data_IF_923845784333
#
_entry.id   IF_923845784333
#
_cell.length_a   1.000
_cell.length_b   1.000
_cell.length_c   1.000
_cell.angle_alpha   90.00
_cell.angle_beta   90.00
_cell.angle_gamma   90.00
#
_symmetry.space_group_name_H-M   'P 1'
#
loop_
_entity.id
_entity.type
_entity.pdbx_description
1 polymer ?
#
# COMPACT_ATOMS: atom_id res chain seq x y z
N UNK A 1 -1.85 -15.61 22.76
CA UNK A 1 -2.97 -14.52 22.87
C UNK A 1 -2.84 -13.25 23.18
N UNK A 2 -1.71 -12.47 23.17
CA UNK A 2 -1.78 -11.42 24.53
C UNK A 2 -3.06 -10.70 23.81
N UNK A 3 -4.00 -10.08 24.60
CA UNK A 3 -5.01 -9.15 24.91
C UNK A 3 -4.31 -7.94 24.44
N UNK A 4 -4.53 -7.34 23.31
CA UNK A 4 -4.38 -5.61 23.40
C UNK A 4 -5.13 -4.98 23.68
N UNK A 5 -5.33 -4.01 24.57
CA UNK A 5 -6.11 -3.39 25.15
C UNK A 5 -6.03 -1.74 24.61
N UNK A 6 -7.00 -1.52 23.46
CA UNK A 6 -7.24 -0.15 23.07
C UNK A 6 -7.00 1.22 23.79
N UNK A 7 -6.42 1.90 24.09
CA UNK A 7 -5.63 3.25 24.89
C UNK A 7 -6.87 3.73 24.33
N UNK A 8 -7.56 4.60 25.01
CA UNK A 8 -8.81 5.69 24.82
C UNK A 8 -8.64 7.10 23.85
N UNK A 9 -7.37 7.47 24.15
CA UNK A 9 -7.28 8.69 23.59
C UNK A 9 -6.46 9.13 22.43
N UNK A 10 -6.97 8.96 21.70
CA UNK A 10 -6.32 9.36 20.54
C UNK A 10 -5.99 10.59 20.36
N UNK A 11 -4.38 10.65 19.57
CA UNK A 11 -3.55 11.88 19.25
C UNK A 11 -3.79 12.47 18.56
N UNK A 12 -4.79 12.48 17.79
CA UNK A 12 -5.11 12.43 16.06
C UNK A 12 -6.56 13.08 15.78
N UNK A 13 -6.56 13.55 14.60
CA UNK A 13 -8.25 14.14 14.23
C UNK A 13 -7.38 14.19 12.31
N UNK A 14 -8.74 14.57 11.90
CA UNK A 14 -8.46 14.62 10.53
C UNK A 14 -8.63 16.29 10.22
N UNK A 15 -8.37 16.61 8.96
CA UNK A 15 -8.45 18.09 8.39
C UNK A 15 -8.74 17.69 6.70
N UNK A 16 -9.96 18.16 6.19
CA UNK A 16 -9.91 18.28 4.86
C UNK A 16 -8.86 19.13 3.79
N UNK A 17 -7.90 18.75 3.29
CA UNK A 17 -7.13 19.08 1.81
C UNK A 17 -8.10 19.79 0.60
N UNK A 18 -8.58 18.70 0.25
CA UNK A 18 -9.06 19.36 -0.81
C UNK A 18 -10.08 18.31 -1.44
N UNK A 19 -11.21 18.51 -2.24
CA UNK A 19 -12.19 17.55 -2.97
C UNK A 19 -11.86 17.93 -4.31
N UNK A 20 -13.01 17.41 -4.69
CA UNK A 20 -13.51 17.37 -6.17
C UNK A 20 -12.44 16.66 -7.14
N UNK A 21 -11.98 15.52 -6.35
CA UNK A 21 -10.81 14.18 -7.14
C UNK A 21 -12.18 12.87 -8.33
N UNK A 22 -11.74 12.37 -8.76
CA UNK A 22 -12.25 11.12 -8.89
C UNK A 22 -11.94 9.72 -8.60
N UNK A 23 -12.27 9.18 -7.84
CA UNK A 23 -11.61 7.85 -7.24
C UNK A 23 -10.35 7.95 -6.93
N UNK A 24 -9.77 8.89 -6.21
CA UNK A 24 -8.01 8.36 -5.37
C UNK A 24 -7.80 7.59 -5.04
N UNK A 25 -6.26 6.91 -5.71
CA UNK A 25 -6.15 6.07 -4.91
C UNK A 25 -4.56 5.73 -4.33
N UNK A 26 -3.97 7.06 -4.77
CA UNK A 26 -2.63 6.91 -3.99
C UNK A 26 -2.46 8.25 -4.20
N UNK A 27 -1.51 8.98 -3.13
CA UNK A 27 -1.05 9.87 -3.02
C UNK A 27 0.42 10.29 -2.78
N UNK A 28 1.26 10.96 -3.26
CA UNK A 28 2.62 11.15 -3.06
C UNK A 28 3.30 12.63 -3.65
N UNK A 29 4.72 12.95 -2.73
CA UNK A 29 5.08 14.26 -3.02
C UNK A 29 6.44 13.75 -3.75
N UNK A 30 7.01 14.77 -4.83
CA UNK A 30 8.61 14.30 -4.78
C UNK A 30 9.18 15.22 -4.28
N UNK A 31 10.57 14.20 -4.24
CA UNK A 31 11.72 14.66 -3.15
C UNK A 31 12.08 15.90 -3.90
N UNK A 32 12.32 16.50 -3.08
CA UNK A 32 12.83 18.63 -2.56
C UNK A 32 11.90 19.20 -3.77
N UNK A 33 11.13 18.95 -3.79
CA UNK A 33 10.22 20.04 -4.58
C UNK A 33 8.90 20.44 -3.75
N UNK A 34 8.97 21.58 -3.09
CA UNK A 34 8.26 22.37 -2.53
C UNK A 34 6.63 21.37 -2.07
N UNK A 35 5.76 22.29 -1.64
CA UNK A 35 4.75 21.84 -0.97
C UNK A 35 3.24 21.18 -1.94
N UNK A 36 3.57 20.65 -3.00
CA UNK A 36 2.96 19.94 -4.07
C UNK A 36 2.36 18.37 -3.55
N UNK A 37 1.56 18.05 -3.82
CA UNK A 37 0.95 16.69 -3.89
C UNK A 37 0.50 16.16 -5.12
N UNK A 38 0.57 14.67 -5.35
CA UNK A 38 0.47 14.20 -6.39
C UNK A 38 -0.75 13.21 -5.88
N UNK A 39 -1.70 13.43 -6.83
CA UNK A 39 -3.05 12.61 -6.35
C UNK A 39 -3.14 11.60 -7.73
N UNK A 40 -2.88 10.18 -7.70
CA UNK A 40 -3.57 9.03 -8.35
C UNK A 40 -4.81 8.86 -8.57
N UNK A 41 -5.74 9.85 -9.39
CA UNK A 41 -6.91 9.11 -10.10
C UNK A 41 -6.89 7.79 -11.26
N UNK A 42 -7.83 6.70 -10.21
CA UNK A 42 -7.40 5.48 -10.59
C UNK A 42 -7.89 5.40 -12.23
N UNK A 43 -8.93 6.21 -13.07
CA UNK A 43 -9.17 6.26 -14.48
C UNK A 43 -8.00 6.46 -14.85
N UNK A 44 -6.74 7.07 -14.64
CA UNK A 44 -5.37 7.13 -15.55
C UNK A 44 -5.61 8.37 -15.70
N UNK A 45 -5.64 9.52 -15.07
CA UNK A 45 -5.07 10.85 -14.48
C UNK A 45 -4.43 11.22 -13.08
N UNK A 46 -3.18 12.01 -13.34
CA UNK A 46 -2.34 12.19 -12.21
C UNK A 46 -2.68 13.80 -11.74
N UNK A 47 -2.65 14.04 -10.82
CA UNK A 47 -3.54 15.33 -10.13
C UNK A 47 -2.29 16.25 -9.56
N UNK A 48 -2.57 17.60 -9.32
CA UNK A 48 -1.70 17.84 -8.30
C UNK A 48 -2.60 18.76 -7.62
N UNK A 49 -2.31 18.58 -6.33
CA UNK A 49 -2.84 19.84 -4.74
C UNK A 49 -1.71 20.25 -4.26
N UNK A 50 -1.82 21.80 -4.63
CA UNK A 50 -0.61 23.38 -4.14
C UNK A 50 -1.73 24.38 -3.13
N UNK A 51 -0.67 24.03 -2.03
CA UNK A 51 -1.50 24.73 -1.32
C UNK A 51 -2.72 24.58 -0.86
N UNK A 52 -2.97 23.28 -1.05
CA UNK A 52 -4.49 23.11 -0.41
C UNK A 52 -5.96 23.37 -1.52
N UNK A 53 -4.81 23.74 -2.92
CA UNK A 53 -6.17 23.46 -3.82
C UNK A 53 -5.62 22.62 -5.24
N UNK A 54 -6.48 21.73 -5.52
CA UNK A 54 -6.56 20.86 -6.74
C UNK A 54 -6.43 21.82 -7.81
N UNK A 55 -5.84 21.50 -8.18
CA UNK A 55 -5.33 22.44 -9.56
C UNK A 55 -6.28 21.70 -11.05
N UNK A 56 -6.55 22.56 -11.69
CA UNK A 56 -7.24 22.42 -12.96
C UNK A 56 -6.80 21.00 -14.04
N UNK A 57 -5.75 21.89 -14.37
CA UNK A 57 -5.07 21.40 -15.49
C UNK A 57 -4.15 19.56 -14.73
N UNK A 58 -4.47 18.25 -14.88
CA UNK A 58 -3.44 17.20 -14.59
C UNK A 58 -2.26 17.60 -14.75
N UNK A 59 -1.53 16.86 -13.64
CA UNK A 59 -0.19 16.46 -14.11
C UNK A 59 0.17 15.29 -15.58
N UNK A 60 -0.70 14.39 -15.46
CA UNK A 60 -0.68 13.52 -16.56
C UNK A 60 -1.98 13.02 -16.51
N UNK A 61 -2.07 12.70 -18.17
CA UNK A 61 -3.71 11.75 -18.34
C UNK A 61 -3.08 11.02 -19.16
N UNK A 62 -3.23 9.70 -19.32
CA UNK A 62 -3.05 8.56 -19.74
C UNK A 62 -4.42 7.52 -19.64
N UNK A 63 -5.70 8.53 -19.46
CA UNK A 63 -6.69 7.66 -19.78
C UNK A 63 -7.41 6.68 -20.91
N UNK A 64 -6.02 7.54 -22.11
CA UNK A 64 -6.42 6.00 -23.62
C UNK A 64 -6.21 5.42 -23.66
N UNK A 65 -5.17 5.01 -22.42
CA UNK A 65 -4.52 3.47 -22.57
C UNK A 65 -5.20 2.45 -21.00
N UNK A 66 -5.68 3.03 -20.37
CA UNK A 66 -5.36 2.61 -18.53
C UNK A 66 -6.75 2.01 -18.45
N UNK A 67 -7.06 0.91 -17.95
CA UNK A 67 -8.50 0.31 -17.71
C UNK A 67 -9.04 1.37 -17.00
N UNK A 68 -10.47 1.30 -17.81
CA UNK A 68 -11.46 2.09 -16.77
C UNK A 68 -12.09 1.44 -15.72
N UNK A 69 -12.35 2.05 -14.38
CA UNK A 69 -12.87 1.42 -13.29
C UNK A 69 -14.72 0.81 -13.73
N UNK A 70 -15.13 -0.20 -13.78
CA UNK A 70 -16.60 -0.71 -14.56
C UNK A 70 -17.50 -0.92 -13.32
N UNK A 71 -17.34 -0.89 -12.16
CA UNK A 71 -18.23 -1.42 -11.02
C UNK A 71 -17.53 -0.84 -9.17
N UNK A 72 -18.25 -0.90 -8.75
CA UNK A 72 -17.38 0.07 -7.32
C UNK A 72 -17.03 -1.31 -6.91
N UNK A 73 -15.67 -1.52 -6.48
CA UNK A 73 -14.33 -2.12 -6.15
C UNK A 73 -13.79 -3.08 -7.56
N UNK A 74 -14.11 -2.43 -8.56
CA UNK A 74 -13.20 -2.86 -9.58
C UNK A 74 -11.46 -2.05 -9.40
N UNK A 75 -10.36 -3.16 -9.14
CA UNK A 75 -9.24 -3.01 -8.29
C UNK A 75 -8.33 -2.35 -9.91
N UNK A 76 -8.72 -2.69 -10.82
CA UNK A 76 -7.56 -2.14 -12.44
C UNK A 76 -8.27 -0.71 -12.43
N UNK A 77 -6.89 -0.23 -12.98
CA UNK A 77 -7.03 1.18 -13.50
C UNK A 77 -5.46 1.67 -12.81
N UNK A 78 -5.19 2.90 -12.97
CA UNK A 78 -3.79 4.03 -12.81
C UNK A 78 -3.67 3.38 -11.40
N UNK A 79 -2.85 2.57 -10.68
CA UNK A 79 -2.96 2.26 -8.93
C UNK A 79 -1.65 2.94 -8.33
N UNK A 80 -0.39 2.92 -8.94
CA UNK A 80 0.71 3.45 -8.05
C UNK A 80 1.84 4.76 -9.03
N UNK A 81 1.82 5.00 -8.46
CA UNK A 81 3.21 6.55 -8.74
C UNK A 81 4.28 6.72 -7.74
N UNK A 82 5.32 6.51 -8.27
CA UNK A 82 6.65 7.13 -7.66
C UNK A 82 7.50 7.73 -8.40
N UNK A 83 8.27 8.32 -7.55
CA UNK A 83 8.92 9.36 -8.26
C UNK A 83 9.95 9.02 -8.15
N UNK A 84 11.15 9.37 -9.02
CA UNK A 84 12.98 8.74 -8.28
C UNK A 84 13.42 9.77 -7.61
N UNK A 85 14.31 9.26 -6.74
CA UNK A 85 15.10 10.12 -5.86
C UNK A 85 15.79 11.08 -6.33
N UNK A 86 16.35 11.16 -7.03
CA UNK A 86 16.48 12.07 -8.21
C UNK A 86 15.81 12.75 -9.17
N UNK A 87 14.66 12.88 -9.11
CA UNK A 87 13.59 13.58 -9.79
C UNK A 87 13.81 15.11 -10.26
N UNK A 88 14.37 15.57 -9.34
CA UNK A 88 14.67 17.06 -10.00
C UNK A 88 15.85 17.28 -11.00
N UNK A 89 16.76 16.36 -11.08
CA UNK A 89 17.60 15.86 -12.15
C UNK A 89 17.63 15.70 -13.10
N UNK A 90 16.88 14.49 -13.21
CA UNK A 90 16.63 13.00 -14.33
C UNK A 90 14.96 13.36 -14.54
N UNK A 91 14.00 13.76 -14.26
CA UNK A 91 12.74 13.85 -14.22
C UNK A 91 11.71 12.76 -14.26
N UNK A 92 12.25 11.60 -14.15
CA UNK A 92 11.65 10.61 -13.81
C UNK A 92 11.21 9.93 -12.91
N UNK A 93 9.62 9.38 -13.09
CA UNK A 93 8.95 8.73 -12.38
C UNK A 93 8.37 8.01 -13.19
N UNK A 94 7.77 6.76 -12.16
CA UNK A 94 7.57 5.24 -12.31
C UNK A 94 5.80 5.56 -12.07
N UNK A 95 5.14 4.56 -12.84
CA UNK A 95 3.45 4.37 -13.01
C UNK A 95 3.01 2.88 -12.81
N UNK A 96 2.45 2.17 -12.05
CA UNK A 96 1.86 1.18 -12.43
C UNK A 96 -0.05 1.06 -12.86
N UNK A 97 0.00 0.40 -13.79
CA UNK A 97 -1.18 0.49 -14.45
C UNK A 97 -1.81 -0.80 -14.72
N UNK A 98 -2.90 -1.00 -14.88
CA UNK A 98 -3.64 -1.99 -15.80
C UNK A 98 -4.13 -1.23 -17.17
N UNK A 99 -3.65 -1.83 -18.23
CA UNK A 99 -3.82 -1.61 -19.92
C UNK A 99 -5.67 -1.86 -19.63
N UNK A 100 -5.91 -0.97 -21.11
CA UNK A 100 -6.85 -1.51 -21.71
C UNK A 100 -7.16 -3.25 -22.08
N UNK A 101 -5.82 -3.33 -22.45
CA UNK A 101 -5.63 -5.22 -22.69
C UNK A 101 -5.55 -5.76 -21.68
N UNK A 102 -5.93 -5.37 -20.22
CA UNK A 102 -5.85 -6.03 -19.09
C UNK A 102 -4.66 -6.79 -18.63
N UNK A 103 -3.41 -5.89 -19.06
CA UNK A 103 -1.87 -6.00 -18.41
C UNK A 103 -1.50 -5.08 -17.12
N UNK A 104 -0.95 -6.02 -16.51
CA UNK A 104 -0.09 -5.01 -15.49
C UNK A 104 1.13 -3.88 -16.46
N UNK A 105 1.02 -3.20 -16.15
CA UNK A 105 2.37 -2.59 -16.63
C UNK A 105 2.88 -1.10 -15.68
N UNK A 106 4.47 -1.35 -15.51
CA UNK A 106 4.82 -0.55 -14.85
C UNK A 106 6.09 0.07 -15.92
N UNK A 107 5.83 1.31 -15.93
CA UNK A 107 6.62 2.51 -16.91
C UNK A 107 7.31 3.32 -16.03
N UNK A 108 8.36 3.92 -17.06
CA UNK A 108 9.03 4.58 -16.36
C UNK A 108 8.90 6.51 -17.37
N UNK A 109 7.87 7.66 -16.82
CA UNK A 109 8.12 8.60 -17.78
C UNK A 109 9.00 9.71 -17.57
N UNK A 110 9.03 10.75 -18.22
CA UNK A 110 10.23 11.94 -18.07
C UNK A 110 9.57 12.97 -18.48
N UNK A 111 9.62 14.10 -16.97
CA UNK A 111 9.01 15.42 -17.76
C UNK A 111 9.70 16.03 -18.52
N UNK A 112 11.21 15.80 -18.95
CA UNK A 112 11.50 16.80 -19.68
C UNK A 112 11.96 16.13 -20.98
N UNK A 113 10.86 15.34 -21.42
CA UNK A 113 10.86 14.72 -22.47
C UNK A 113 10.39 16.08 -23.73
N UNK A 114 11.43 15.87 -24.68
CA UNK A 114 11.16 16.61 -25.83
C UNK A 114 9.63 16.70 -26.73
N UNK A 115 8.77 15.44 -26.65
CA UNK A 115 7.77 15.22 -27.71
C UNK A 115 6.66 15.66 -26.28
N UNK A 116 6.69 16.09 -25.04
CA UNK A 116 5.97 15.70 -23.89
C UNK A 116 5.68 14.83 -23.39
N UNK A 117 5.24 15.13 -21.98
CA UNK A 117 5.28 14.06 -20.88
C UNK A 117 4.48 12.58 -21.27
N UNK A 118 3.29 12.98 -21.96
CA UNK A 118 2.57 11.88 -22.91
C UNK A 118 3.09 10.60 -23.67
N UNK A 119 4.52 11.35 -24.24
CA UNK A 119 5.13 10.26 -25.16
C UNK A 119 6.49 9.77 -24.66
N UNK A 120 6.73 10.51 -23.51
CA UNK A 120 8.17 9.91 -22.58
C UNK A 120 8.17 8.37 -22.42
N UNK A 121 7.31 7.63 -22.18
CA UNK A 121 6.84 6.56 -21.48
C UNK A 121 7.82 5.39 -22.00
N UNK A 122 8.06 4.89 -21.11
CA UNK A 122 9.33 3.40 -21.43
C UNK A 122 8.70 2.37 -20.95
N UNK A 123 7.94 1.07 -21.24
CA UNK A 123 7.78 -0.06 -20.65
C UNK A 123 8.73 -0.65 -19.92
N UNK A 124 8.90 -1.08 -18.71
CA UNK A 124 9.49 -1.87 -17.62
C UNK A 124 9.02 -3.11 -17.95
N UNK A 125 7.74 -3.36 -17.14
CA UNK A 125 7.41 -4.62 -17.49
C UNK A 125 5.62 -4.42 -18.19
N UNK A 126 5.38 -5.76 -18.64
CA UNK A 126 4.38 -5.65 -19.24
C UNK A 126 3.32 -7.33 -18.89
N UNK A 127 2.95 -7.53 -18.35
CA UNK A 127 2.28 -8.67 -17.43
C UNK A 127 0.78 -9.28 -18.04
N UNK A 128 0.30 -10.04 -18.55
CA UNK A 128 -1.07 -10.23 -18.56
C UNK A 128 -1.15 -10.75 -17.27
N UNK A 129 -2.65 -10.16 -17.10
CA UNK A 129 -2.99 -9.90 -15.67
C UNK A 129 -4.00 -11.45 -16.09
N UNK A 130 -3.68 -12.43 -15.00
CA UNK A 130 -4.92 -13.34 -14.86
C UNK A 130 -6.21 -13.21 -14.51
N UNK A 131 -6.37 -12.10 -13.72
CA UNK A 131 -7.64 -11.68 -13.26
C UNK A 131 -8.29 -10.43 -12.79
N UNK A 132 -8.95 -9.87 -13.03
CA UNK A 132 -9.33 -8.95 -12.98
C UNK A 132 -9.46 -7.88 -11.29
N UNK A 133 -8.95 -8.65 -10.46
CA UNK A 133 -8.84 -8.28 -8.70
C UNK A 133 -7.13 -8.95 -8.81
N UNK A 134 -6.84 -8.26 -7.18
CA UNK A 134 -5.59 -8.44 -6.26
C UNK A 134 -4.77 -8.37 -7.44
N UNK A 135 -4.77 -6.97 -7.82
CA UNK A 135 -3.71 -5.97 -8.95
C UNK A 135 -2.55 -5.83 -7.86
N UNK A 136 -2.88 -5.22 -6.75
CA UNK A 136 -1.20 -4.76 -6.05
C UNK A 136 -1.37 -3.31 -6.43
N UNK A 137 -0.45 -2.85 -7.05
CA UNK A 137 -0.16 -1.53 -7.80
C UNK A 137 0.76 -0.43 -7.11
N UNK A 138 0.96 -1.03 -5.42
CA UNK A 138 2.08 0.22 -5.05
C UNK A 138 3.51 0.02 -5.84
N UNK A 139 3.79 1.36 -5.59
CA UNK A 139 5.27 1.79 -6.19
C UNK A 139 5.67 2.54 -4.83
N UNK A 140 6.98 1.81 -4.39
CA UNK A 140 7.83 3.02 -3.69
C UNK A 140 9.13 2.57 -3.85
N UNK A 141 10.39 4.16 -3.79
CA UNK A 141 11.71 3.38 -3.86
C UNK A 141 11.90 3.25 -2.22
N UNK A 142 12.96 2.58 -1.56
CA UNK A 142 13.47 2.18 -0.52
C UNK A 142 14.65 2.89 -0.63
N UNK A 143 14.56 3.30 1.24
CA UNK A 143 16.32 3.64 1.50
C UNK A 143 17.26 3.19 0.77
N UNK A 144 17.47 2.36 0.35
CA UNK A 144 18.44 1.41 -0.77
C UNK A 144 18.18 2.25 -2.04
N UNK A 145 17.51 2.86 -2.27
CA UNK A 145 17.43 3.54 -3.77
C UNK A 145 16.93 2.53 -4.75
N UNK A 146 16.59 1.26 -4.41
CA UNK A 146 15.95 0.72 -5.29
C UNK A 146 14.24 0.81 -5.51
N UNK A 147 13.99 0.89 -6.75
CA UNK A 147 12.35 0.49 -7.10
C UNK A 147 11.67 -0.44 -6.28
N UNK A 148 10.65 -0.93 -5.70
CA UNK A 148 10.06 -1.85 -5.20
C UNK A 148 8.16 -1.42 -5.57
N UNK A 149 7.98 -3.14 -6.11
CA UNK A 149 6.71 -2.91 -7.03
C UNK A 149 5.74 -4.20 -6.38
N UNK A 150 5.04 -3.59 -5.85
CA UNK A 150 3.93 -4.95 -5.45
C UNK A 150 2.71 -5.33 -5.88
N UNK A 151 2.86 -6.85 -6.44
CA UNK A 151 2.03 -7.63 -7.32
C UNK A 151 1.28 -8.47 -6.21
N UNK A 152 0.23 -8.81 -6.52
CA UNK A 152 -1.03 -9.61 -6.01
C UNK A 152 -0.70 -11.13 -6.15
N UNK A 153 -1.16 -11.99 -6.60
CA UNK A 153 -1.00 -13.44 -6.56
C UNK A 153 -1.74 -13.46 -8.11
N UNK A 154 -2.60 -12.12 -8.48
CA UNK A 154 -2.88 -12.20 -10.04
C UNK A 154 -4.36 -12.38 -10.04
N UNK A 155 -5.35 -12.74 -8.99
CA UNK A 155 -6.52 -12.41 -8.64
C UNK A 155 -7.54 -14.02 -8.57
N UNK A 156 -8.25 -13.86 -8.31
CA UNK A 156 -9.35 -15.10 -8.34
C UNK A 156 -9.43 -15.27 -6.58
N UNK A 157 -10.44 -16.18 -6.37
CA UNK A 157 -10.23 -17.13 -4.82
C UNK A 157 -9.26 -18.22 -4.57
N UNK A 158 -8.21 -17.95 -3.22
CA UNK A 158 -7.46 -18.97 -3.44
C UNK A 158 -6.40 -19.29 -4.00
N UNK A 159 -5.78 -18.39 -4.76
CA UNK A 159 -4.91 -18.32 -5.74
C UNK A 159 -4.58 -19.52 -6.74
N UNK A 160 -5.67 -19.87 -7.44
CA UNK A 160 -5.90 -20.90 -8.57
C UNK A 160 -4.58 -21.26 -8.99
N UNK A 161 -3.52 -20.08 -9.67
CA UNK A 161 -2.49 -20.08 -10.28
C UNK A 161 -1.32 -20.65 -9.42
N UNK A 162 -1.60 -20.70 -8.05
CA UNK A 162 -0.64 -21.05 -7.06
C UNK A 162 1.17 -19.92 -6.69
N UNK A 163 0.28 -18.63 -7.67
CA UNK A 163 1.45 -17.91 -7.82
C UNK A 163 2.13 -17.34 -6.39
N UNK A 164 1.42 -17.01 -5.26
CA UNK A 164 2.04 -16.72 -3.90
C UNK A 164 3.08 -17.62 -3.16
N UNK A 165 3.09 -18.96 -4.04
CA UNK A 165 4.28 -20.18 -3.32
C UNK A 165 5.14 -20.89 -4.63
N UNK A 166 4.81 -20.03 -6.00
CA UNK A 166 5.65 -19.71 -6.98
C UNK A 166 6.88 -18.65 -7.43
N UNK A 167 8.39 -18.81 -6.81
CA UNK A 167 9.23 -18.21 -7.15
C UNK A 167 9.51 -17.75 -8.44
N UNK A 168 8.86 -18.61 -8.93
CA UNK A 168 8.75 -18.42 -11.04
C UNK A 168 8.32 -18.02 -11.33
N UNK A 169 7.40 -17.33 -10.95
CA UNK A 169 6.49 -16.30 -11.55
C UNK A 169 6.43 -14.91 -10.41
N UNK A 170 6.16 -13.64 -10.91
CA UNK A 170 6.44 -12.34 -10.31
C UNK A 170 5.27 -11.98 -9.34
N UNK A 171 3.69 -12.47 -9.87
CA UNK A 171 2.93 -12.29 -8.68
C UNK A 171 3.06 -13.00 -7.52
N UNK A 172 2.00 -12.22 -6.64
CA UNK A 172 2.11 -12.70 -5.12
C UNK A 172 3.46 -12.52 -4.59
N UNK A 173 4.03 -10.94 -4.80
CA UNK A 173 5.07 -10.91 -4.38
C UNK A 173 5.45 -9.46 -4.45
N UNK A 174 6.65 -8.85 -3.62
CA UNK A 174 7.34 -7.32 -3.65
C UNK A 174 8.65 -7.56 -4.80
N UNK A 175 8.60 -7.24 -5.68
CA UNK A 175 9.90 -7.24 -6.46
C UNK A 175 10.64 -5.85 -5.81
N UNK A 176 11.80 -6.29 -6.39
CA UNK A 176 12.99 -5.06 -6.47
C UNK A 176 13.71 -5.12 -7.20
N UNK A 177 14.07 -3.56 -8.01
CA UNK A 177 14.98 -3.69 -8.87
C UNK A 177 15.07 -2.34 -9.08
N UNK A 178 16.78 -2.22 -9.82
CA UNK A 178 17.39 -1.35 -10.05
C UNK A 178 16.82 -0.10 -11.63
N UNK A 179 16.68 0.90 -11.21
CA UNK A 179 16.17 1.73 -12.16
C UNK A 179 16.69 2.77 -13.15
N UNK A 180 18.37 2.91 -12.55
CA UNK A 180 19.18 3.21 -12.90
C UNK A 180 19.87 2.91 -14.07
N UNK A 181 19.84 1.22 -14.32
CA UNK A 181 20.36 0.05 -15.49
C UNK A 181 19.86 1.31 -16.92
N UNK A 182 21.14 1.18 -17.79
CA UNK A 182 20.66 1.60 -18.93
C UNK A 182 19.88 0.79 -19.91
N UNK A 183 20.00 -0.74 -19.34
CA UNK A 183 18.38 -1.65 -20.39
C UNK A 183 17.26 -1.68 -19.75
N UNK A 184 16.97 -0.29 -19.20
CA UNK A 184 15.56 -0.02 -18.70
C UNK A 184 15.48 -0.64 -16.87
N UNK A 185 15.64 -1.87 -16.63
CA UNK A 185 15.75 -2.07 -15.07
C UNK A 185 16.81 -3.35 -15.14
N UNK A 186 17.59 -2.90 -13.90
CA UNK A 186 18.61 -4.04 -13.35
C UNK A 186 18.09 -4.78 -12.40
N UNK A 187 19.12 -6.24 -12.09
CA UNK A 187 18.93 -6.69 -10.96
C UNK A 187 19.68 -6.25 -9.99
N UNK A 188 19.67 -5.71 -8.83
CA UNK A 188 20.76 -5.83 -7.72
C UNK A 188 20.97 -7.06 -6.91
N UNK A 189 22.34 -7.03 -7.16
CA UNK A 189 22.98 -8.39 -6.76
C UNK A 189 22.98 -8.62 -5.49
N UNK A 190 22.30 -7.73 -4.31
CA UNK A 190 22.15 -8.31 -3.02
C UNK A 190 20.38 -8.56 -3.30
N UNK A 191 19.64 -9.00 -4.47
CA UNK A 191 18.58 -9.28 -4.21
C UNK A 191 18.65 -11.11 -4.07
N UNK A 192 17.54 -11.76 -2.97
CA UNK A 192 17.96 -12.78 -2.39
C UNK A 192 17.66 -14.13 -3.56
N UNK A 193 17.17 -13.97 -4.95
CA UNK A 193 17.06 -14.98 -6.04
C UNK A 193 17.84 -14.97 -7.25
N UNK A 194 18.87 -13.66 -6.58
CA UNK A 194 19.92 -13.22 -7.80
C UNK A 194 20.80 -14.81 -8.31
N UNK A 195 20.70 -14.75 -9.34
CA UNK A 195 21.30 -15.65 -10.43
C UNK A 195 21.07 -17.45 -9.76
N UNK A 196 19.67 -17.59 -8.72
CA UNK A 196 19.49 -18.72 -8.88
C UNK A 196 18.37 -19.01 -10.05
N UNK A 197 18.66 -20.55 -10.68
CA UNK A 197 18.19 -21.04 -11.03
C UNK A 197 16.62 -21.48 -10.90
N UNK A 198 15.08 -21.11 -12.11
CA UNK A 198 14.15 -21.50 -11.67
C UNK A 198 13.35 -20.18 -10.51
N UNK A 199 13.79 -19.39 -10.28
CA UNK A 199 13.44 -18.21 -9.69
C UNK A 199 13.39 -16.80 -10.34
N UNK A 200 12.23 -16.05 -10.51
CA UNK A 200 12.21 -14.54 -10.84
C UNK A 200 13.44 -13.76 -9.72
N UNK A 201 14.68 -12.96 -10.31
CA UNK A 201 15.49 -12.63 -9.52
C UNK A 201 15.52 -11.03 -9.03
N UNK A 202 13.87 -10.43 -9.82
CA UNK A 202 13.16 -9.41 -9.21
C UNK A 202 12.60 -9.36 -7.84
N UNK A 203 12.36 -10.72 -7.17
CA UNK A 203 11.59 -11.31 -6.13
C UNK A 203 12.64 -10.65 -5.46
N UNK A 204 12.05 -10.07 -3.56
CA UNK A 204 12.59 -9.50 -2.62
C UNK A 204 11.72 -10.11 -1.66
N UNK A 205 10.19 -10.30 -1.73
CA UNK A 205 9.38 -10.73 -0.55
C UNK A 205 8.47 -11.69 -2.06
N UNK A 206 7.70 -13.01 -1.07
CA UNK A 206 7.02 -13.52 -1.88
C UNK A 206 5.74 -14.11 -0.79
N UNK A 207 4.86 -15.26 -1.37
CA UNK A 207 3.34 -15.37 -0.37
C UNK A 207 2.87 -14.74 -0.11
N UNK A 208 2.38 -13.91 -0.77
CA UNK A 208 1.71 -11.88 -0.66
C UNK A 208 0.46 -12.38 -1.76
N UNK A 209 -0.55 -12.39 -0.79
CA UNK A 209 -2.08 -12.39 -1.85
C UNK A 209 -2.50 -10.69 -2.87
N UNK A 210 -2.32 -10.01 -2.12
CA UNK A 210 -2.74 -8.47 -2.65
C UNK A 210 -2.08 -7.29 -1.70
N UNK A 211 -0.72 -7.13 -1.98
CA UNK A 211 -0.42 -5.87 -1.11
C UNK A 211 -0.78 -4.94 -1.84
N UNK A 212 -1.85 -4.62 -1.08
CA UNK A 212 -2.44 -3.31 -1.42
C UNK A 212 -1.41 -2.02 -1.33
N UNK A 213 -1.20 -1.28 -0.33
CA UNK A 213 -0.08 -0.44 0.36
C UNK A 213 0.97 -1.15 1.08
N UNK A 214 2.31 -0.67 0.52
CA UNK A 214 3.45 -0.69 1.62
C UNK A 214 4.28 0.56 1.70
N UNK A 215 4.52 0.68 2.73
CA UNK A 215 5.46 1.64 2.99
C UNK A 215 7.15 1.84 3.48
N UNK A 216 7.61 2.46 3.49
CA UNK A 216 8.88 2.27 4.48
C UNK A 216 8.87 3.15 5.30
N UNK A 217 9.70 2.61 6.63
CA UNK A 217 9.99 3.42 7.58
C UNK A 217 11.79 3.61 7.43
N UNK A 218 12.39 4.50 6.92
CA UNK A 218 13.59 5.29 6.62
C UNK A 218 14.40 5.42 7.81
N UNK A 219 13.58 5.51 8.64
CA UNK A 219 14.43 5.27 10.30
C UNK A 219 14.45 4.02 10.85
N UNK A 220 14.09 3.57 10.65
CA UNK A 220 14.18 1.44 10.96
C UNK A 220 14.53 0.75 10.14
N UNK A 221 14.57 1.03 8.75
CA UNK A 221 14.89 0.54 7.31
C UNK A 221 13.85 -0.56 7.35
N UNK A 222 12.43 -0.60 7.49
CA UNK A 222 11.75 -1.42 7.58
C UNK A 222 10.57 -1.33 6.54
N UNK A 223 9.93 -2.01 6.24
CA UNK A 223 8.73 -2.00 5.20
C UNK A 223 7.62 -2.37 6.28
N UNK A 224 6.53 -1.96 6.05
CA UNK A 224 5.03 -2.27 6.34
C UNK A 224 4.03 -2.41 5.12
N UNK A 225 3.85 -3.56 5.26
CA UNK A 225 3.06 -4.06 4.09
C UNK A 225 1.38 -4.15 4.86
N UNK A 226 0.21 -4.26 3.90
CA UNK A 226 -1.10 -4.11 4.20
C UNK A 226 -1.40 -5.27 3.07
N UNK A 227 -1.47 -6.50 3.22
CA UNK A 227 -1.94 -7.63 2.51
C UNK A 227 -3.12 -7.69 2.84
N UNK A 228 -3.81 -7.40 1.63
CA UNK A 228 -5.45 -8.04 2.08
C UNK A 228 -6.06 -9.27 1.59
N UNK A 229 -6.42 -9.83 3.11
CA UNK A 229 -7.01 -11.22 3.23
C UNK A 229 -8.06 -11.87 2.45
N UNK A 230 -8.11 -12.97 2.29
CA UNK A 230 -9.11 -13.67 1.55
C UNK A 230 -10.69 -13.55 2.63
N UNK A 231 -10.91 -13.96 3.00
CA UNK A 231 -12.12 -14.46 4.09
C UNK A 231 -12.59 -13.97 5.25
N UNK A 232 -11.46 -13.98 5.82
CA UNK A 232 -11.47 -14.39 7.28
C UNK A 232 -10.17 -13.51 7.82
N UNK A 233 -8.83 -13.17 7.58
CA UNK A 233 -8.17 -11.88 8.02
C UNK A 233 -7.55 -11.32 7.17
N UNK A 234 -7.28 -9.87 8.02
CA UNK A 234 -6.90 -8.74 7.48
C UNK A 234 -5.02 -8.88 8.12
N UNK A 235 -4.27 -8.37 7.23
CA UNK A 235 -3.08 -8.94 7.71
C UNK A 235 -1.99 -7.46 7.61
N UNK A 236 -0.90 -7.12 8.23
CA UNK A 236 -0.13 -6.41 8.37
C UNK A 236 1.26 -6.92 8.69
N UNK A 237 2.34 -6.51 7.90
CA UNK A 237 3.52 -7.59 7.64
C UNK A 237 4.63 -6.32 8.25
N UNK A 238 5.44 -6.05 8.68
CA UNK A 238 7.01 -5.78 8.88
C UNK A 238 7.86 -6.80 8.97
N UNK A 239 8.77 -6.12 7.72
CA UNK A 239 9.90 -6.96 7.12
C UNK A 239 11.06 -6.05 7.20
N UNK A 240 12.36 -6.31 7.88
CA UNK A 240 13.24 -5.47 7.75
C UNK A 240 14.04 -5.62 6.65
N UNK A 241 14.90 -4.82 5.59
CA UNK A 241 15.28 -4.36 4.34
C UNK A 241 16.64 -5.34 4.65
N UNK A 242 17.03 -5.82 5.59
CA UNK A 242 18.69 -6.72 5.65
C UNK A 242 17.90 -7.93 5.31
N UNK A 243 16.60 -8.16 5.55
CA UNK A 243 15.91 -9.61 5.45
C UNK A 243 15.01 -10.16 4.41
N UNK A 244 16.16 -9.66 2.80
CA UNK A 244 14.66 -10.18 1.66
C UNK A 244 14.47 -12.11 1.37
N UNK A 245 13.93 -12.46 0.64
CA UNK A 245 13.29 -14.03 0.49
C UNK A 245 12.88 -14.93 1.49
N UNK A 246 12.19 -13.69 2.27
CA UNK A 246 10.84 -14.37 2.80
C UNK A 246 9.50 -14.59 2.45
N UNK A 247 8.99 -15.79 3.00
CA UNK A 247 7.79 -16.00 2.38
C UNK A 247 6.89 -15.94 3.12
N UNK A 248 5.67 -14.85 3.33
CA UNK A 248 4.56 -14.22 3.95
C UNK A 248 3.46 -15.26 4.29
N UNK A 249 3.29 -16.25 3.69
CA UNK A 249 2.64 -17.51 3.95
C UNK A 249 1.59 -17.75 2.84
N UNK A 250 1.01 -16.98 1.94
CA UNK A 250 -0.14 -17.27 1.09
C UNK A 250 0.27 -18.06 0.20
N UNK A 251 -0.21 -19.03 -0.36
CA UNK A 251 -2.07 -19.19 0.02
C UNK A 251 -1.73 -20.27 0.97
N UNK A 252 -0.80 -21.05 1.57
CA UNK A 252 -0.55 -21.41 2.88
C UNK A 252 -1.16 -21.12 4.27
N UNK A 253 -1.37 -19.73 4.74
CA UNK A 253 -1.69 -19.35 5.76
C UNK A 253 -2.89 -18.25 4.68
N UNK A 254 -3.65 -17.85 6.06
CA UNK A 254 -4.16 -15.93 5.62
C UNK A 254 -4.20 -15.56 6.99
N UNK A 255 -3.84 -14.57 7.52
CA UNK A 255 -3.14 -14.36 8.84
C UNK A 255 -2.12 -14.81 9.46
N UNK A 256 -2.21 -15.43 10.80
CA UNK A 256 -1.84 -16.48 11.33
C UNK A 256 -2.29 -18.05 11.76
N UNK A 257 -3.13 -17.82 10.31
CA UNK A 257 -4.36 -19.59 10.53
C UNK A 257 -3.72 -20.18 8.83
N UNK A 258 -3.89 -21.19 9.50
CA UNK A 258 -4.30 -22.18 8.24
C UNK A 258 -5.38 -21.57 7.08
N UNK A 259 -4.65 -21.99 5.80
CA UNK A 259 -6.10 -21.38 4.75
C UNK A 259 -6.13 -22.92 3.84
N UNK A 260 -4.76 -23.35 3.03
CA UNK A 260 -5.00 -24.20 2.25
C UNK A 260 -3.78 -24.89 2.58
N UNK A 261 -3.33 -26.13 3.27
CA UNK A 261 -5.18 -26.56 3.86
C UNK A 261 -5.52 -25.90 5.36
N UNK A 262 -7.07 -26.14 5.59
CA UNK A 262 -7.28 -25.42 6.30
C UNK A 262 -7.02 -25.75 7.67
N UNK A 263 -6.58 -27.30 8.15
CA UNK A 263 -5.83 -27.26 9.02
C UNK A 263 -4.39 -28.01 9.54
N UNK A 264 -3.70 -28.17 10.23
CA UNK A 264 -2.31 -28.86 10.38
C UNK A 264 -1.09 -28.54 8.72
N UNK A 265 -1.29 -27.21 8.30
CA UNK A 265 -0.89 -26.14 7.30
C UNK A 265 1.17 -26.52 7.81
N UNK A 266 1.84 -26.97 6.70
CA UNK A 266 3.09 -26.37 7.13
C UNK A 266 3.60 -25.21 7.40
N UNK A 267 4.14 -24.69 8.16
CA UNK A 267 4.41 -23.53 8.71
C UNK A 267 5.68 -23.06 8.53
N UNK A 268 6.66 -23.89 8.18
CA UNK A 268 8.14 -24.44 8.05
C UNK A 268 8.84 -22.56 7.03
N UNK A 269 9.23 -22.32 7.69
CA UNK A 269 10.07 -21.04 7.03
C UNK A 269 9.09 -19.85 6.67
N UNK A 270 7.95 -20.12 7.05
CA UNK A 270 6.91 -19.10 6.77
C UNK A 270 7.38 -17.73 7.80
N UNK A 271 6.84 -16.24 7.83
CA UNK A 271 6.53 -15.45 8.34
C UNK A 271 5.17 -14.83 8.74
N UNK A 272 5.06 -15.33 9.56
CA UNK A 272 3.80 -14.18 10.03
C UNK A 272 3.15 -12.91 10.45
N UNK A 273 2.41 -12.68 10.04
CA UNK A 273 1.79 -11.27 10.43
C UNK A 273 2.15 -10.67 11.70
N UNK A 274 2.97 -9.71 11.75
CA UNK A 274 2.68 -8.79 13.11
C UNK A 274 1.94 -8.72 13.53
N UNK A 275 0.29 -8.14 12.71
CA UNK A 275 -0.64 -8.26 13.21
C UNK A 275 -2.10 -8.05 12.43
N UNK A 276 -2.46 -8.71 12.88
CA UNK A 276 -4.06 -9.54 12.10
C UNK A 276 -5.79 -9.01 12.56
N UNK A 277 -6.64 -8.67 12.19
CA UNK A 277 -7.79 -8.23 12.34
C UNK A 277 -8.46 -9.62 11.63
N UNK A 278 -9.86 -9.92 11.88
CA UNK A 278 -10.76 -10.81 11.33
C UNK A 278 -11.79 -9.41 10.22
N UNK A 279 -11.57 -10.25 8.89
CA UNK A 279 -12.53 -9.56 7.72
C UNK A 279 -13.88 -9.27 8.53
N UNK A 280 -14.60 -10.28 9.48
CA UNK A 280 -16.43 -9.51 9.89
C UNK A 280 -16.31 -9.24 11.29
N UNK A 281 -17.19 -8.77 11.87
CA UNK A 281 -17.44 -8.40 13.49
C UNK A 281 -18.72 -10.00 13.93
N UNK A 282 -19.45 -10.75 12.92
CA UNK A 282 -19.39 -11.49 13.29
C UNK A 282 -18.74 -13.08 13.59
N UNK A 283 -17.19 -12.97 13.27
CA UNK A 283 -16.60 -14.09 12.98
C UNK A 283 -15.15 -13.82 14.34
N UNK A 284 -15.50 -12.80 14.89
CA UNK A 284 -14.63 -12.44 16.32
C UNK A 284 -15.74 -13.07 17.55
N UNK A 285 -17.14 -13.31 17.32
CA UNK A 285 -17.97 -13.55 18.07
C UNK A 285 -18.33 -15.32 18.11
N UNK A 286 -17.63 -16.21 17.27
CA UNK A 286 -17.57 -17.46 16.72
C UNK A 286 -16.25 -18.27 16.99
N UNK A 287 -14.88 -17.24 17.19
CA UNK A 287 -13.83 -18.30 16.99
C UNK A 287 -12.88 -17.76 18.49
N UNK A 288 -12.96 -16.85 19.02
CA UNK A 288 -12.29 -16.91 20.31
C UNK A 288 -13.14 -16.64 21.74
N UNK A 289 -14.10 -17.07 21.64
CA UNK A 289 -14.94 -16.73 22.95
C UNK A 289 -14.15 -15.29 23.52
N UNK A 290 -13.87 -14.69 22.77
CA UNK A 290 -13.44 -13.01 23.10
C UNK A 290 -14.92 -11.91 23.21
N UNK A 291 -14.74 -11.99 24.50
CA UNK A 291 -15.78 -11.20 24.98
C UNK A 291 -16.01 -9.78 24.37
N UNK A 292 -16.98 -9.05 24.03
CA UNK A 292 -17.66 -8.02 23.59
C UNK A 292 -16.30 -6.85 23.68
N UNK A 293 -15.11 -6.63 24.20
CA UNK A 293 -14.35 -6.01 24.44
C UNK A 293 -13.47 -5.29 22.96
N UNK A 294 -13.56 -5.96 22.13
CA UNK A 294 -12.53 -5.89 20.73
C UNK A 294 -13.84 -5.31 18.96
N UNK A 295 -14.89 -5.64 19.60
CA UNK A 295 -16.02 -4.71 18.44
C UNK A 295 -15.29 -3.94 17.54
N UNK A 296 -14.73 -3.25 18.29
CA UNK A 296 -14.12 -2.05 16.69
C UNK A 296 -12.78 -2.69 16.15
N UNK A 297 -12.47 -3.58 16.03
CA UNK A 297 -11.33 -4.36 15.48
C UNK A 297 -11.56 -5.51 14.59
N UNK A 298 -12.08 -4.62 13.82
CA UNK A 298 -12.79 -5.69 12.27
C UNK A 298 -13.19 -5.07 11.11
N UNK A 299 -12.76 -5.27 9.95
CA UNK A 299 -12.94 -5.13 8.56
C UNK A 299 -13.13 -5.83 7.64
N UNK A 300 -12.85 -5.46 6.21
CA UNK A 300 -12.56 -6.30 5.16
C UNK A 300 -12.12 -6.47 4.38
N UNK A 301 -11.21 -5.51 4.24
CA UNK A 301 -9.86 -4.70 3.50
C UNK A 301 -8.72 -4.00 3.66
N UNK A 302 -7.99 -4.59 4.68
CA UNK A 302 -6.42 -3.39 5.15
C UNK A 302 -6.35 -2.53 3.48
N UNK A 303 -6.37 -1.45 4.44
CA UNK A 303 -5.56 -0.27 3.39
C UNK A 303 -4.36 -0.09 3.16
N UNK A 304 -3.49 -0.68 4.71
CA UNK A 304 -2.15 -0.26 5.07
C UNK A 304 -1.75 1.19 5.44
N UNK A 305 -0.98 1.67 4.98
CA UNK A 305 -0.29 2.96 5.94
C UNK A 305 0.81 3.81 5.88
N UNK A 306 1.10 4.49 6.87
CA UNK A 306 2.64 4.94 7.07
C UNK A 306 3.04 4.98 8.68
N UNK A 307 4.26 4.92 8.90
CA UNK A 307 4.79 5.33 10.15
C UNK A 307 4.75 6.74 9.78
N UNK A 308 4.33 7.43 11.21
CA UNK A 308 4.55 9.11 11.27
C UNK A 308 6.23 9.26 12.15
N UNK A 309 6.70 10.05 10.82
CA UNK A 309 8.02 10.76 10.82
C UNK A 309 7.68 12.46 10.82
N UNK A 310 6.48 12.62 10.50
CA UNK A 310 6.51 14.30 10.85
C UNK A 310 6.84 15.21 11.81
N UNK A 311 6.66 16.53 11.58
CA UNK A 311 6.65 17.48 13.07
C UNK A 311 5.56 18.00 13.37
N UNK A 312 4.77 17.92 13.44
CA UNK A 312 3.16 18.47 13.97
C UNK A 312 2.33 17.78 14.97
N UNK A 313 2.90 16.70 15.03
CA UNK A 313 2.03 15.79 15.80
C UNK A 313 3.38 15.12 16.51
N UNK A 314 3.77 16.20 17.65
CA UNK A 314 4.68 15.28 18.14
C UNK A 314 5.04 14.11 19.34
N UNK A 315 3.91 14.07 19.95
CA UNK A 315 3.11 12.67 20.63
C UNK A 315 3.13 11.61 19.80
N UNK A 316 2.77 11.76 18.73
CA UNK A 316 2.55 10.18 17.44
C UNK A 316 4.26 9.80 16.68
N UNK A 317 4.94 10.56 16.81
CA UNK A 317 6.24 10.06 16.23
C UNK A 317 6.45 8.31 16.08
N UNK A 318 6.57 8.11 15.84
CA UNK A 318 6.84 5.98 15.49
C UNK A 318 5.35 6.04 15.21
N UNK A 319 3.98 5.66 15.50
CA UNK A 319 3.41 5.39 14.91
C UNK A 319 3.12 5.12 13.71
N UNK A 320 2.45 3.45 13.21
CA UNK A 320 1.86 3.31 12.33
C UNK A 320 0.79 3.37 12.55
N UNK A 321 0.44 4.50 11.70
CA UNK A 321 -1.05 4.58 11.75
C UNK A 321 -1.87 3.62 10.14
N UNK A 322 -2.48 2.81 10.12
CA UNK A 322 -3.59 2.64 8.78
C UNK A 322 -5.49 2.25 9.24
N UNK A 323 -5.60 2.10 7.69
CA UNK A 323 -6.94 1.90 8.04
C UNK A 323 -7.67 0.40 7.23
N UNK A 324 -9.14 0.66 7.42
CA UNK A 324 -9.79 -0.23 6.39
C UNK A 324 -10.79 0.01 5.52
N UNK A 325 -11.02 -0.43 4.40
CA UNK A 325 -11.26 0.14 3.02
C UNK A 325 -13.22 0.19 3.64
N UNK A 326 -13.59 -0.53 3.95
CA UNK A 326 -14.95 -1.01 4.25
C UNK A 326 -16.02 -0.44 5.51
N UNK A 327 -14.93 -0.25 6.66
CA UNK A 327 -15.10 0.13 7.71
C UNK A 327 -15.07 1.76 7.83
N UNK A 328 -14.26 1.99 7.24
CA UNK A 328 -13.38 3.31 7.45
C UNK A 328 -13.17 3.47 8.63
N UNK A 329 -12.43 2.56 9.65
CA UNK A 329 -11.46 2.45 10.35
C UNK A 329 -10.66 3.04 10.57
N UNK A 330 -9.97 3.40 11.60
CA UNK A 330 -8.45 3.95 11.67
C UNK A 330 -7.86 3.17 13.03
N UNK A 331 -6.60 2.95 12.78
CA UNK A 331 -6.05 2.62 13.93
C UNK A 331 -4.59 2.50 13.71
N UNK A 332 -4.09 2.54 15.06
CA UNK A 332 -2.55 2.96 14.86
C UNK A 332 -1.38 2.29 16.31
N UNK A 333 -0.14 1.62 15.74
CA UNK A 333 0.72 1.13 16.87
C UNK A 333 1.68 1.24 16.73
N UNK A 334 2.66 1.07 17.40
CA UNK A 334 4.19 1.08 17.72
C UNK A 334 4.85 -0.04 17.19
N UNK A 335 5.29 -0.53 16.69
CA UNK A 335 6.24 -1.55 16.36
C UNK A 335 7.30 -1.20 16.98
N UNK A 336 8.17 -1.85 18.13
CA UNK A 336 9.36 -2.03 18.07
C UNK A 336 9.74 -3.58 19.16
N UNK A 337 11.16 -3.88 19.42
CA UNK A 337 11.58 -5.13 19.58
C UNK A 337 10.69 -6.47 19.31
N UNK A 338 10.39 -6.80 18.09
CA UNK A 338 9.60 -7.71 17.59
C UNK A 338 8.16 -7.60 17.99
N UNK A 339 7.27 -6.86 18.34
CA UNK A 339 6.29 -6.76 19.02
C UNK A 339 5.41 -5.04 19.19
N UNK A 340 4.25 -5.10 18.67
CA UNK A 340 2.97 -3.67 18.79
C UNK A 340 3.06 -3.81 20.17
N UNK A 341 2.90 -2.60 20.78
CA UNK A 341 2.71 -1.55 21.34
C UNK A 341 1.60 -0.16 21.23
N UNK A 342 0.81 0.25 22.03
CA UNK A 342 -0.31 1.52 21.72
C UNK A 342 -0.84 1.29 20.44
N UNK A 343 -1.65 -0.18 20.63
CA UNK A 343 -3.00 -0.30 19.61
C UNK A 343 -3.83 0.80 20.45
N UNK A 344 -4.13 1.52 19.03
CA UNK A 344 -5.36 2.92 19.46
C UNK A 344 -6.30 2.93 18.38
N UNK A 345 -7.41 2.95 18.71
CA UNK A 345 -8.25 3.61 17.49
C UNK A 345 -8.86 5.17 17.34
N UNK A 346 -8.31 5.76 15.82
CA UNK A 346 -8.49 6.61 16.01
C UNK A 346 -10.28 7.22 15.10
N UNK A 347 -11.11 6.43 14.96
CA UNK A 347 -11.86 6.53 14.06
C UNK A 347 -13.11 7.70 14.16
N UNK A 348 -12.98 7.71 15.46
CA UNK A 348 -14.29 8.87 15.75
C UNK A 348 -13.64 10.06 15.82
N UNK A 349 -12.39 10.68 16.05
CA UNK A 349 -11.96 11.66 16.35
C UNK A 349 -11.33 12.00 14.80
N UNK A 350 -11.54 10.59 13.91
CA UNK A 350 -10.62 11.69 12.76
C UNK A 350 -12.25 12.05 11.95
N UNK A 351 -13.04 10.97 11.88
CA UNK A 351 -14.44 11.47 11.44
C UNK A 351 -14.94 12.12 11.96
N UNK A 352 -14.56 13.08 13.51
CA UNK A 352 -15.35 14.14 13.88
C UNK A 352 -14.67 15.52 13.25
N UNK A 353 -12.98 15.38 12.87
CA UNK A 353 -12.09 16.62 12.58
C UNK A 353 -13.15 16.59 11.20
N UNK A 354 -12.96 15.48 10.18
CA UNK A 354 -13.27 15.64 8.81
C UNK A 354 -15.05 15.68 8.78
N UNK A 355 -15.67 15.95 10.17
CA UNK A 355 -17.21 16.33 9.73
C UNK A 355 -17.84 15.35 8.95
N UNK A 356 -17.53 13.71 8.66
CA UNK A 356 -17.67 12.29 8.28
C UNK A 356 -18.17 11.08 9.05
N UNK A 357 -19.00 10.87 8.42
CA UNK A 357 -19.49 9.66 9.59
C UNK A 357 -18.73 8.58 8.64
N UNK A 358 -18.62 8.54 7.11
CA UNK A 358 -17.68 7.46 7.28
C UNK A 358 -16.96 7.55 6.04
N UNK A 359 -16.07 6.38 5.52
CA UNK A 359 -14.85 7.31 4.77
C UNK A 359 -14.73 5.21 4.08
N UNK A 360 -14.35 5.22 2.94
CA UNK A 360 -13.73 4.54 2.05
C UNK A 360 -11.95 4.86 1.95
N UNK A 361 -11.65 4.57 3.10
CA UNK A 361 -9.88 5.22 2.98
C UNK A 361 -9.39 3.98 1.56
N UNK A 362 -9.21 4.49 0.75
CA UNK A 362 -8.41 4.23 -0.56
C UNK A 362 -6.54 3.73 -0.68
N UNK A 363 -6.05 4.49 -0.06
CA UNK A 363 -4.86 4.82 0.70
C UNK A 363 -4.46 5.75 1.54
N UNK A 364 -3.58 5.83 1.62
CA UNK A 364 -2.03 6.85 2.46
C UNK A 364 -1.48 7.72 1.97
N UNK A 365 -0.82 8.73 1.98
CA UNK A 365 0.70 9.02 1.32
C UNK A 365 1.67 10.14 2.22
N UNK A 366 2.35 10.29 1.96
CA UNK A 366 3.02 11.24 2.54
C UNK A 366 3.94 12.78 2.05
N UNK A 367 3.83 13.42 2.37
CA UNK A 367 4.44 14.89 1.98
C UNK A 367 5.93 15.01 2.15
N UNK A 368 6.91 15.72 1.62
CA UNK A 368 8.43 15.98 1.98
C UNK A 368 8.53 15.98 3.34
N UNK A 369 7.68 16.25 4.07
CA UNK A 369 8.05 16.61 5.70
C UNK A 369 7.22 15.75 6.11
N UNK A 370 7.10 14.07 5.45
CA UNK A 370 6.90 12.94 6.56
C UNK A 370 5.41 13.18 7.12
N UNK A 371 4.56 14.32 6.77
CA UNK A 371 3.45 14.57 7.40
C UNK A 371 2.30 13.54 6.73
N UNK A 372 1.14 12.75 7.30
CA UNK A 372 0.78 12.13 7.04
C UNK A 372 -0.97 12.41 6.26
N UNK A 373 -1.13 11.77 5.21
CA UNK A 373 -2.54 12.14 4.39
C UNK A 373 -3.05 10.70 3.90
N UNK A 374 -4.74 10.71 4.03
CA UNK A 374 -5.49 9.81 3.67
C UNK A 374 -6.26 10.33 2.15
N UNK A 375 -6.78 9.26 1.61
CA UNK A 375 -7.59 9.46 0.54
C UNK A 375 -9.17 8.52 1.30
N UNK A 376 -10.09 9.30 0.52
CA UNK A 376 -11.46 8.51 0.58
C UNK A 376 -11.83 8.56 -1.13
N UNK A 377 -12.28 7.65 -1.09
CA UNK A 377 -12.44 7.12 -3.10
C UNK A 377 -13.42 7.91 -3.44
N UNK A 378 -14.63 8.67 -2.48
CA UNK A 378 -15.40 9.32 -3.15
C UNK A 378 -14.80 10.70 -3.68
N UNK A 379 -13.61 11.19 -3.45
CA UNK A 379 -13.13 12.58 -4.20
C UNK A 379 -12.47 13.12 -3.17
N UNK A 380 -11.88 13.05 -1.84
CA UNK A 380 -11.31 14.21 -1.13
C UNK A 380 -10.06 13.49 0.05
N UNK A 381 -9.19 14.39 0.07
CA UNK A 381 -7.89 14.31 0.56
C UNK A 381 -8.21 14.93 2.16
N UNK A 382 -7.68 14.13 3.12
CA UNK A 382 -7.41 14.75 4.49
C UNK A 382 -6.18 14.34 4.86
N UNK A 383 -5.56 15.61 5.35
CA UNK A 383 -4.67 15.60 6.77
C UNK A 383 -4.80 15.03 8.13
N UNK A 384 -3.89 14.53 8.41
CA UNK A 384 -4.01 14.11 9.87
C UNK A 384 -3.26 14.76 10.79
N UNK A 385 -3.91 15.45 11.42
CA UNK A 385 -3.15 16.41 12.37
C UNK A 385 -3.67 16.27 13.96
N UNK A 386 -3.05 16.69 14.80
CA UNK A 386 -2.91 16.97 16.43
C UNK A 386 -4.51 17.18 16.79
N UNK A 387 -4.65 15.97 17.53
CA UNK A 387 -5.85 16.22 18.43
C UNK A 387 -6.20 16.91 19.63
N UNK A 388 -6.24 18.35 19.17
CA UNK A 388 -6.43 19.57 20.00
C UNK A 388 -7.84 20.09 20.71
N UNK A 389 -8.70 18.37 20.54
CA UNK A 389 -10.39 19.00 20.92
C UNK A 389 -10.07 18.25 22.56
N UNK A 390 -10.41 19.66 23.39
CA UNK A 390 -10.67 19.29 24.67
C UNK A 390 -12.13 18.75 24.72
#
# INVERSE_FOLDING_TARGET
MTSFSLCRDSLVASRLVTAGLDKPVYLTAPPEIGNSLYVVEQKGTVRIIKSNRLLKKPFLDITDRVHRPLFPGDEQGLLGLAFHPSFRENGFFYLNYVSIDKHTVISRFCVFHINGLNKSEVVLFDLVQPYSNHNGGQLAFGPDGYLYIGLGDGGSAGDPDQNGQNTNSLFGSILRVDVDSEKGYGIPKSNPFYKIKNTKEEIWLYGIRNPWRFSFDFQTEEIYIGDVGQNNWEEIHIVSLSEGGLNLGWNIMEGAHCFSPERNCDTTGLVLPVFEYPNDANYIKTLAGFTQTNQSLHGCSVTGGYVYRGKLIPGFLGHYIFADYCTGRFWSFVYKDFGITHLTDHTEEIRRGAGKKQFYVSSFGQDSSGEIYFLDYEGSVYKIIENNMD
#
